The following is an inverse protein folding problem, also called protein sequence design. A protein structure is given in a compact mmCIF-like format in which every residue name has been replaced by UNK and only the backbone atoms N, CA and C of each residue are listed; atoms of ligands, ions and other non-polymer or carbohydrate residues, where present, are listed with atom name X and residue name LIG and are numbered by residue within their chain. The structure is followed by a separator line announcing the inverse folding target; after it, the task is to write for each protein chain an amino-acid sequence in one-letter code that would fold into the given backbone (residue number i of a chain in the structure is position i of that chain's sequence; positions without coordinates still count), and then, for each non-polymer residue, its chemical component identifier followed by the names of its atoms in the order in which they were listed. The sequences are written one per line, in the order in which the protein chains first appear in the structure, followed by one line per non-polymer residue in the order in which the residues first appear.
data_IF_403563014875
#
_entry.id   IF_403563014875
#
_cell.length_a   1.000
_cell.length_b   1.000
_cell.length_c   1.000
_cell.angle_alpha   90.00
_cell.angle_beta   90.00
_cell.angle_gamma   90.00
#
_symmetry.space_group_name_H-M   'P 1'
#
loop_
_entity.id
_entity.type
_entity.pdbx_description
1 polymer ?
#
# COMPACT_ATOMS: atom_id res chain seq x y z
N UNK A 1 -14.49 14.73 15.28
CA UNK A 1 -13.88 13.77 14.51
C UNK A 1 -14.65 12.82 13.49
N UNK A 2 -15.52 12.08 14.68
CA UNK A 2 -16.57 11.48 13.94
C UNK A 2 -18.05 11.11 14.45
N UNK A 3 -19.07 10.84 14.18
CA UNK A 3 -19.82 10.79 14.92
C UNK A 3 -20.84 9.60 14.39
N UNK A 4 -21.08 8.65 15.62
CA UNK A 4 -22.28 7.64 14.86
C UNK A 4 -23.50 7.80 14.44
N UNK A 5 -23.03 6.92 13.78
CA UNK A 5 -24.56 6.92 12.34
C UNK A 5 -25.37 5.86 12.78
N UNK A 6 -25.74 4.59 12.68
CA UNK A 6 -25.89 3.69 13.43
C UNK A 6 -25.26 2.83 14.58
N UNK A 7 -25.68 2.12 15.10
CA UNK A 7 -24.78 1.05 16.39
C UNK A 7 -23.94 0.31 15.64
N UNK A 8 -22.26 1.19 15.73
CA UNK A 8 -21.02 0.46 15.44
C UNK A 8 -20.86 1.09 14.48
N UNK A 9 -21.43 2.11 13.46
CA UNK A 9 -21.46 2.55 12.02
C UNK A 9 -20.77 3.78 12.64
N UNK A 10 -19.69 4.63 12.25
CA UNK A 10 -19.53 5.66 12.31
C UNK A 10 -19.27 6.76 11.24
N UNK A 11 -19.79 7.31 10.82
CA UNK A 11 -18.88 8.67 9.65
C UNK A 11 -18.22 9.85 10.27
N UNK A 12 -17.17 9.83 9.46
CA UNK A 12 -16.19 11.01 9.21
C UNK A 12 -16.65 11.86 8.13
N UNK A 13 -16.12 13.08 8.31
CA UNK A 13 -15.61 14.32 7.34
C UNK A 13 -14.20 13.60 6.79
N UNK A 14 -14.28 13.03 5.12
CA UNK A 14 -13.08 12.94 4.79
C UNK A 14 -11.68 13.77 4.78
N UNK A 15 -11.50 14.31 4.33
CA UNK A 15 -10.23 15.36 4.65
C UNK A 15 -9.87 15.80 6.28
N UNK A 16 -10.47 15.83 6.93
CA UNK A 16 -10.34 15.61 8.65
C UNK A 16 -9.97 14.68 8.98
N UNK A 17 -10.19 13.47 8.70
CA UNK A 17 -10.27 12.25 9.37
C UNK A 17 -8.48 11.69 8.48
N UNK A 18 -8.69 12.26 7.33
CA UNK A 18 -7.18 11.85 6.43
C UNK A 18 -5.88 13.04 7.04
N UNK A 19 -6.94 14.46 7.31
CA UNK A 19 -5.15 15.36 7.98
C UNK A 19 -4.98 15.17 8.81
N UNK A 20 -5.63 14.72 10.29
CA UNK A 20 -5.58 13.89 11.34
C UNK A 20 -4.59 12.62 11.20
N UNK A 21 -5.21 11.69 10.42
CA UNK A 21 -3.88 10.71 10.05
C UNK A 21 -2.77 11.15 9.50
N UNK A 22 -2.35 12.22 8.45
CA UNK A 22 -0.91 12.59 8.21
C UNK A 22 -0.36 13.10 9.47
N UNK A 23 -0.97 13.92 10.02
CA UNK A 23 -0.56 14.89 11.24
C UNK A 23 0.35 14.25 12.42
N UNK A 24 -0.51 13.03 12.80
CA UNK A 24 0.05 11.78 13.50
C UNK A 24 0.90 10.81 13.32
N UNK A 25 0.72 10.62 11.93
CA UNK A 25 2.16 9.36 11.72
C UNK A 25 3.69 10.61 11.46
N UNK A 26 2.91 12.09 10.96
CA UNK A 26 4.56 12.98 10.84
C UNK A 26 5.08 13.05 12.35
N UNK A 27 4.01 13.44 13.52
CA UNK A 27 4.28 13.43 14.65
C UNK A 27 4.57 11.75 15.35
N UNK A 28 4.33 11.02 15.28
CA UNK A 28 5.54 9.58 15.34
C UNK A 28 6.44 9.71 14.59
N UNK A 29 7.02 10.29 14.28
CA UNK A 29 8.73 10.27 13.19
C UNK A 29 8.90 9.42 12.26
N UNK A 30 7.58 9.54 11.62
CA UNK A 30 7.44 9.41 10.31
C UNK A 30 8.06 10.30 9.26
N UNK A 31 8.59 9.90 7.99
CA UNK A 31 9.00 11.26 6.98
C UNK A 31 7.47 10.91 5.97
N UNK A 32 7.39 12.11 5.52
CA UNK A 32 6.39 12.08 4.08
C UNK A 32 7.11 12.82 2.78
N UNK A 33 7.48 11.97 1.74
CA UNK A 33 8.14 12.35 0.58
C UNK A 33 6.77 12.33 -0.50
N UNK A 34 6.26 13.21 -0.31
CA UNK A 34 5.47 13.59 -1.52
C UNK A 34 5.96 13.54 -3.29
N UNK A 35 5.36 13.94 -4.08
CA UNK A 35 5.61 14.26 -5.73
C UNK A 35 6.62 13.05 -6.25
N UNK A 36 6.45 11.70 -5.86
CA UNK A 36 7.67 10.65 -5.83
C UNK A 36 6.93 9.18 -6.41
N UNK A 37 7.23 8.94 -7.40
CA UNK A 37 6.25 8.31 -8.05
C UNK A 37 7.35 6.97 -8.08
N UNK A 38 6.75 5.07 -7.44
CA UNK A 38 7.34 4.23 -8.11
C UNK A 38 7.59 4.22 -9.53
N UNK A 39 8.94 4.09 -9.79
CA UNK A 39 9.48 3.00 -10.89
C UNK A 39 9.95 1.85 -11.11
N UNK A 40 10.64 1.14 -9.99
CA UNK A 40 10.90 0.05 -9.83
C UNK A 40 11.00 -0.26 -8.08
N UNK A 41 11.80 -1.66 -7.94
CA UNK A 41 12.02 -2.48 -6.77
C UNK A 41 13.57 -2.52 -7.03
N UNK A 42 14.30 -2.60 -5.55
CA UNK A 42 15.40 -3.02 -5.49
C UNK A 42 15.32 -4.63 -4.72
N UNK A 43 16.12 -5.35 -5.96
CA UNK A 43 15.83 -6.67 -5.47
C UNK A 43 17.35 -7.55 -4.81
N UNK A 44 17.63 -8.09 -4.19
CA UNK A 44 19.17 -8.35 -3.60
C UNK A 44 18.69 -10.34 -2.99
N UNK A 45 19.01 -11.00 -4.04
CA UNK A 45 19.39 -12.81 -3.60
C UNK A 45 17.30 -12.87 -3.35
N UNK A 46 16.32 -12.82 -4.22
CA UNK A 46 15.32 -13.02 -4.29
C UNK A 46 14.44 -12.18 -2.94
N UNK A 47 14.77 -11.21 -2.49
CA UNK A 47 14.51 -10.71 -1.64
C UNK A 47 14.23 -8.91 -1.93
N UNK A 48 13.01 -8.35 -1.85
CA UNK A 48 13.00 -7.16 -1.65
C UNK A 48 13.49 -6.14 -0.60
N UNK A 49 14.52 -5.04 -1.52
CA UNK A 49 15.53 -4.66 -0.52
C UNK A 49 15.21 -2.91 -0.50
N UNK A 50 13.88 -2.45 -1.16
CA UNK A 50 14.31 -1.18 -1.22
C UNK A 50 12.78 -0.77 -2.45
N UNK A 51 12.73 0.42 -2.58
CA UNK A 51 12.20 0.92 -4.04
C UNK A 51 13.03 1.50 -4.90
N UNK A 52 12.86 1.84 -6.04
CA UNK A 52 12.91 2.73 -7.07
C UNK A 52 12.45 3.45 -7.76
N UNK A 53 13.03 5.00 -7.48
CA UNK A 53 11.30 6.25 -7.21
C UNK A 53 12.10 7.30 -8.09
N UNK A 54 11.11 7.70 -9.10
CA UNK A 54 11.43 9.18 -9.77
C UNK A 54 10.43 10.48 -9.59
N UNK A 55 10.56 11.42 -9.99
CA UNK A 55 9.74 12.77 -9.08
C UNK A 55 8.59 12.36 -10.31
N UNK A 56 7.31 12.60 -9.60
CA UNK A 56 6.18 12.49 -10.35
C UNK A 56 6.05 13.50 -11.43
N UNK A 57 7.30 14.23 -11.66
CA UNK A 57 7.17 15.21 -12.66
C UNK A 57 7.68 14.98 -14.49
N UNK A 58 8.88 13.73 -13.85
CA UNK A 58 9.19 13.10 -14.63
C UNK A 58 8.75 12.56 -15.96
N UNK A 59 7.56 11.57 -14.84
CA UNK A 59 6.35 10.89 -15.89
C UNK A 59 5.49 11.61 -16.87
N UNK A 60 5.92 12.53 -16.87
CA UNK A 60 4.65 13.74 -17.56
C UNK A 60 5.47 14.29 -18.75
N UNK A 61 6.94 14.09 -18.44
CA UNK A 61 7.73 14.55 -19.72
C UNK A 61 7.52 13.59 -21.06
N UNK A 62 7.69 13.67 -22.08
CA UNK A 62 7.81 13.56 -23.29
C UNK A 62 8.93 11.91 -23.33
N UNK A 63 8.60 11.33 -23.98
CA UNK A 63 9.23 10.06 -23.44
C UNK A 63 10.95 10.29 -24.28
N UNK A 64 10.66 10.88 -25.39
CA UNK A 64 11.75 10.93 -26.29
C UNK A 64 12.78 12.47 -25.34
N UNK A 65 12.57 13.03 -24.87
CA UNK A 65 13.59 13.53 -23.70
C UNK A 65 13.33 13.58 -22.11
N UNK A 66 12.68 12.27 -21.50
CA UNK A 66 12.61 12.09 -20.16
C UNK A 66 13.79 10.92 -20.10
N UNK A 67 15.19 11.40 -20.10
CA UNK A 67 16.11 10.62 -19.76
C UNK A 67 16.46 11.01 -18.44
N UNK A 68 15.86 11.31 -17.45
CA UNK A 68 16.14 11.22 -16.35
C UNK A 68 16.47 9.69 -15.41
N UNK A 69 17.52 9.54 -14.46
CA UNK A 69 17.64 8.22 -14.10
C UNK A 69 17.01 8.24 -12.57
N UNK A 70 16.26 7.02 -12.26
CA UNK A 70 15.76 7.01 -11.30
C UNK A 70 17.08 7.02 -10.05
N UNK A 71 16.11 6.84 -8.51
CA UNK A 71 16.71 6.95 -7.41
C UNK A 71 16.39 5.95 -6.49
N UNK A 72 17.42 4.85 -6.02
CA UNK A 72 16.62 3.79 -4.90
C UNK A 72 16.62 4.11 -4.05
N UNK A 73 16.17 3.85 -2.77
CA UNK A 73 15.14 4.06 -1.39
C UNK A 73 16.07 2.40 -0.77
N UNK A 74 16.81 2.35 -0.17
CA UNK A 74 16.66 0.91 0.40
C UNK A 74 16.11 0.47 2.00
N UNK A 75 15.66 -0.09 1.80
CA UNK A 75 14.88 -0.75 3.27
C UNK A 75 14.85 -2.14 3.96
N UNK A 76 14.91 -2.41 4.88
CA UNK A 76 14.85 -3.81 5.42
C UNK A 76 13.31 -4.61 5.02
N UNK A 77 12.32 -3.65 5.23
CA UNK A 77 10.78 -4.00 4.79
C UNK A 77 10.34 -2.89 3.57
N UNK A 78 9.69 -3.27 2.88
CA UNK A 78 8.74 -2.43 1.78
C UNK A 78 7.05 -2.71 2.07
N UNK A 79 6.31 -1.72 2.30
CA UNK A 79 4.74 -2.44 2.04
C UNK A 79 4.17 -1.38 1.10
N UNK A 80 3.69 -2.49 0.35
CA UNK A 80 2.73 -2.03 -0.14
C UNK A 80 1.46 -1.75 0.05
N UNK A 81 1.13 -0.62 0.04
CA UNK A 81 -0.12 0.34 0.49
C UNK A 81 -0.86 1.25 -0.68
N UNK A 82 -0.66 1.06 -2.49
CA UNK A 82 -0.58 1.61 -3.36
C UNK A 82 -2.06 1.54 -4.02
N UNK A 83 -2.91 0.80 -2.94
CA UNK A 83 -4.49 0.76 -3.39
C UNK A 83 -4.38 -0.23 -4.43
N UNK A 84 -5.46 -0.08 -5.24
CA UNK A 84 -5.90 -1.37 -6.18
C UNK A 84 -4.79 -1.27 -7.53
N UNK A 85 -3.74 -0.48 -7.22
CA UNK A 85 -2.56 -0.19 -8.48
C UNK A 85 -1.87 -1.24 -8.10
N UNK A 86 -1.42 -2.01 -6.79
CA UNK A 86 -0.85 -2.92 -6.36
C UNK A 86 0.81 -2.54 -7.00
N UNK A 87 1.45 -1.68 -6.92
CA UNK A 87 2.31 -0.82 -7.91
C UNK A 87 3.67 -1.83 -7.56
N UNK A 88 3.96 -1.75 -6.35
CA UNK A 88 5.01 -2.50 -5.94
C UNK A 88 5.03 -4.28 -6.55
N UNK A 89 3.84 -4.57 -6.20
CA UNK A 89 3.27 -6.11 -6.83
C UNK A 89 4.12 -6.37 -8.27
N UNK A 90 3.04 -5.51 -8.80
CA UNK A 90 3.59 -5.50 -10.09
C UNK A 90 4.37 -5.82 -10.78
N UNK A 91 5.63 -4.47 -9.86
CA UNK A 91 6.80 -4.91 -10.54
C UNK A 91 7.81 -6.07 -10.10
N UNK A 92 6.81 -6.75 -9.12
CA UNK A 92 7.72 -8.04 -9.02
C UNK A 92 6.64 -9.46 -10.28
N UNK A 93 5.41 -8.95 -10.50
CA UNK A 93 4.60 -9.70 -11.73
C UNK A 93 5.37 -9.92 -12.86
N UNK A 94 5.40 -8.14 -13.35
CA UNK A 94 6.47 -8.10 -14.85
C UNK A 94 7.95 -8.69 -14.69
N UNK A 95 8.55 -9.65 -13.80
CA UNK A 95 9.56 -10.09 -13.96
C UNK A 95 9.29 -11.45 -13.83
N UNK A 96 8.04 -11.87 -13.50
CA UNK A 96 7.41 -13.21 -13.37
C UNK A 96 7.98 -13.84 -11.77
N UNK A 97 8.30 -13.02 -10.95
CA UNK A 97 8.19 -13.72 -9.57
C UNK A 97 7.08 -13.92 -8.78
N UNK A 98 5.89 -13.45 -9.39
CA UNK A 98 4.70 -14.19 -8.71
C UNK A 98 3.67 -13.49 -9.84
N UNK A 99 2.54 -13.97 -9.42
CA UNK A 99 1.16 -14.10 -10.01
C UNK A 99 -0.05 -13.15 -9.44
N UNK A 100 -0.51 -12.41 -9.56
CA UNK A 100 -2.16 -11.78 -9.32
C UNK A 100 -3.34 -12.46 -9.72
N UNK A 101 -3.83 -12.60 -9.05
CA UNK A 101 -5.81 -13.11 -9.08
C UNK A 101 -6.04 -11.43 -9.95
N UNK A 102 -6.21 -10.44 -9.64
CA UNK A 102 -6.43 -9.17 -9.94
C UNK A 102 -7.61 -9.00 -8.87
N UNK A 103 -8.71 -8.43 -9.17
CA UNK A 103 -9.67 -7.53 -8.38
C UNK A 103 -11.33 -7.94 -8.66
N UNK A 104 -11.69 -9.01 -7.65
CA UNK A 104 -13.20 -9.22 -7.34
C UNK A 104 -14.50 -7.98 -7.66
N UNK A 105 -15.50 -7.90 -7.92
CA UNK A 105 -16.40 -6.99 -8.09
C UNK A 105 -16.86 -6.85 -6.62
N UNK A 106 -17.83 -5.50 -6.48
CA UNK A 106 -18.09 -5.18 -4.80
C UNK A 106 -18.95 -6.44 -3.68
N UNK A 107 -18.41 -6.21 -2.52
CA UNK A 107 -18.99 -7.13 -1.91
C UNK A 107 -18.55 -6.69 -0.41
N UNK A 108 -19.27 -5.26 0.02
CA UNK A 108 -18.70 -4.71 1.30
C UNK A 108 -17.88 -5.85 2.18
N UNK A 109 -19.01 -6.43 2.79
CA UNK A 109 -19.01 -7.15 4.42
C UNK A 109 -17.92 -8.52 3.67
N UNK A 110 -18.04 -9.19 2.60
CA UNK A 110 -16.84 -9.94 2.78
C UNK A 110 -15.48 -9.51 2.69
N UNK A 111 -15.23 -8.24 1.70
CA UNK A 111 -14.51 -7.63 0.85
C UNK A 111 -13.58 -6.98 2.55
N UNK A 112 -14.09 -6.44 3.70
CA UNK A 112 -13.50 -6.01 4.47
C UNK A 112 -12.77 -7.23 5.45
N UNK A 113 -13.67 -8.20 5.82
CA UNK A 113 -13.30 -9.35 6.34
C UNK A 113 -11.89 -10.37 5.85
N UNK A 114 -12.04 -10.00 4.54
CA UNK A 114 -10.89 -10.58 3.71
C UNK A 114 -9.69 -10.04 3.44
N UNK A 115 -9.94 -8.62 3.26
CA UNK A 115 -8.77 -7.56 3.05
C UNK A 115 -7.54 -7.69 4.46
N UNK A 116 -8.38 -7.42 5.77
CA UNK A 116 -7.64 -7.80 6.88
C UNK A 116 -7.11 -8.83 6.55
N UNK A 117 -7.59 -10.27 6.86
CA UNK A 117 -7.21 -11.68 6.86
C UNK A 117 -6.30 -11.94 6.26
N UNK A 118 -6.25 -11.38 4.93
CA UNK A 118 -4.88 -11.65 3.87
C UNK A 118 -3.91 -10.89 3.89
N UNK A 119 -3.81 -9.77 4.28
CA UNK A 119 -2.92 -8.84 4.95
C UNK A 119 -1.45 -9.35 5.62
N UNK A 120 -0.65 -9.61 4.50
CA UNK A 120 0.48 -10.65 4.73
C UNK A 120 2.11 -9.91 4.22
N UNK A 121 3.08 -10.74 4.76
CA UNK A 121 3.74 -10.29 3.72
C UNK A 121 4.20 -11.68 2.58
N UNK A 122 3.52 -10.85 1.39
CA UNK A 122 3.61 -11.47 0.17
C UNK A 122 4.45 -12.60 -0.63
N UNK A 123 6.14 -11.75 -0.48
CA UNK A 123 6.99 -12.17 -1.29
C UNK A 123 8.27 -11.85 0.22
N UNK A 124 9.23 -12.25 0.21
CA UNK A 124 10.18 -11.87 0.78
C UNK A 124 10.76 -10.09 0.89
N UNK A 125 10.46 -9.65 2.25
CA UNK A 125 11.17 -8.25 2.20
C UNK A 125 9.64 -7.69 1.64
N UNK A 126 8.31 -8.10 1.60
CA UNK A 126 7.20 -7.30 0.62
C UNK A 126 6.07 -7.75 1.35
N UNK A 127 5.46 -6.62 2.25
CA UNK A 127 4.05 -7.11 2.52
C UNK A 127 3.13 -5.83 1.80
N UNK A 128 1.92 -6.38 1.91
CA UNK A 128 0.85 -6.25 1.32
C UNK A 128 -0.87 -5.41 2.29
N UNK A 129 -1.20 -4.55 2.31
CA UNK A 129 -2.31 -4.28 2.73
C UNK A 129 -2.87 -3.64 1.85
N UNK A 130 -4.13 -3.04 2.76
CA UNK A 130 -5.24 -2.67 2.08
C UNK A 130 -5.78 -3.11 0.80
N UNK A 131 -5.92 -2.22 -0.30
CA UNK A 131 -6.61 -2.57 -1.42
C UNK A 131 -5.62 -2.94 -2.36
N UNK A 132 -4.47 -3.17 -2.20
CA UNK A 132 -3.25 -3.93 -2.86
C UNK A 132 -3.36 -5.67 -2.64
N UNK A 133 -3.60 -5.91 -1.25
CA UNK A 133 -4.34 -7.28 -0.80
C UNK A 133 -5.44 -7.81 -1.70
N UNK A 134 -6.71 -6.93 -2.21
CA UNK A 134 -7.12 -7.22 -2.99
C UNK A 134 -6.69 -7.69 -4.73
N UNK A 135 -6.04 -6.68 -5.13
CA UNK A 135 -5.44 -7.18 -6.26
C UNK A 135 -5.17 -8.25 -6.47
N UNK A 136 -3.91 -8.61 -5.15
CA UNK A 136 -3.04 -9.94 -5.22
C UNK A 136 -3.74 -11.02 -5.25
N UNK A 137 -4.96 -10.82 -4.25
CA UNK A 137 -5.64 -12.42 -3.81
C UNK A 137 -7.15 -12.67 -4.44
N UNK A 138 -7.21 -11.66 -5.45
CA UNK A 138 -8.88 -11.73 -6.36
C UNK A 138 -10.01 -11.26 -5.33
N UNK A 139 -9.42 -10.53 -4.13
CA UNK A 139 -10.81 -10.35 -3.54
C UNK A 139 -11.76 -9.73 -3.69
N UNK A 140 -13.00 -8.90 -3.63
CA UNK A 140 -13.95 -8.41 -3.46
C UNK A 140 -14.02 -7.08 -2.99
N UNK A 141 -13.97 -6.20 -3.75
CA UNK A 141 -13.78 -4.96 -3.37
C UNK A 141 -14.89 -3.75 -2.45
N UNK A 142 -15.20 -3.30 -1.49
CA UNK A 142 -15.83 -2.57 -0.53
C UNK A 142 -16.76 -1.27 -0.59
N UNK A 143 -16.04 -0.28 -1.85
CA UNK A 143 -16.93 0.72 -1.97
C UNK A 143 -16.30 1.68 -0.75
N UNK A 144 -17.60 2.43 -0.40
CA UNK A 144 -16.91 3.71 0.33
C UNK A 144 -16.79 3.36 1.94
N UNK A 145 -16.19 2.59 2.02
CA UNK A 145 -15.88 2.01 3.80
C UNK A 145 -14.33 1.88 3.95
N UNK A 146 -14.45 2.58 4.67
CA UNK A 146 -12.57 2.35 5.47
C UNK A 146 -12.35 1.65 6.45
N UNK A 147 -12.84 0.93 7.06
CA UNK A 147 -13.25 0.24 8.38
C UNK A 147 -11.95 -0.86 8.53
N UNK A 148 -11.96 -1.81 7.12
CA UNK A 148 -10.84 -2.76 7.08
C UNK A 148 -9.40 -2.01 5.96
N UNK A 149 -9.44 -0.61 5.58
CA UNK A 149 -8.26 -0.04 5.52
C UNK A 149 -7.63 0.11 6.83
N UNK A 150 -8.17 0.80 7.99
CA UNK A 150 -7.50 1.04 9.09
C UNK A 150 -7.12 -0.41 9.52
N UNK A 151 -7.71 -1.62 9.92
CA UNK A 151 -7.41 -2.50 10.17
C UNK A 151 -6.56 -3.08 9.66
N UNK A 152 -6.05 -3.90 8.53
CA UNK A 152 -4.96 -3.74 7.20
C UNK A 152 -3.99 -3.01 7.26
N UNK A 153 -3.85 -1.65 7.52
CA UNK A 153 -2.80 -1.30 8.06
C UNK A 153 -2.48 -1.09 9.34
N UNK A 154 -3.32 -1.77 10.24
CA UNK A 154 -2.58 -2.25 11.44
C UNK A 154 -2.09 -2.97 11.47
N UNK A 155 -2.94 -4.39 10.71
CA UNK A 155 -2.22 -5.67 10.89
C UNK A 155 -0.44 -6.00 9.99
N UNK A 156 -0.59 -5.44 9.13
CA UNK A 156 0.53 -4.59 8.38
C UNK A 156 2.02 -4.43 9.40
N UNK A 157 1.61 -3.53 10.11
CA UNK A 157 2.52 -2.87 11.28
C UNK A 157 3.01 -3.97 12.05
N UNK A 158 1.81 -4.96 12.46
CA UNK A 158 2.12 -5.80 13.60
C UNK A 158 3.35 -6.64 12.59
N UNK A 159 3.28 -7.09 11.75
CA UNK A 159 4.11 -8.44 10.65
C UNK A 159 5.19 -7.45 10.81
N UNK A 160 5.01 -5.81 10.41
CA UNK A 160 6.64 -5.31 9.92
C UNK A 160 7.42 -5.19 11.45
N UNK A 161 6.76 -5.19 12.59
CA UNK A 161 7.29 -5.16 13.72
C UNK A 161 8.06 -6.64 14.37
N UNK A 162 7.18 -7.66 14.42
CA UNK A 162 7.33 -8.64 14.44
C UNK A 162 8.41 -9.31 13.43
N UNK A 163 8.75 -9.02 12.24
CA UNK A 163 9.71 -9.17 11.13
C UNK A 163 10.90 -8.21 11.54
N UNK A 164 10.67 -7.21 12.14
CA UNK A 164 12.24 -5.88 12.61
C UNK A 164 12.82 -6.30 13.75
N UNK A 165 11.63 -7.13 14.81
CA UNK A 165 11.82 -7.71 16.11
C UNK A 165 11.99 -6.05 17.26
N UNK A 166 10.78 -5.48 16.98
CA UNK A 166 10.20 -3.97 17.06
C UNK A 166 9.55 -4.29 18.45
#
# INVERSE_FOLDING_TARGET
PYKEYSKGLYVADAPHACSKLIATTCDAGAKIINMVRLDDVVLHNEQVRGVVVNWTAVSAIPHEIAAIDPVSLESKLVIDATGHDASVVKKLEERGLLKTKGQGAMWVERSENLVVAHTSELYPGLIVTGMAVSTVYGLPRMGPTFGAMLLSGKRAAEIASEKLKL
#
